data_IF_986723464828
#
_entry.id   IF_986723464828
#
_cell.length_a   1.000
_cell.length_b   1.000
_cell.length_c   1.000
_cell.angle_alpha   90.00
_cell.angle_beta   90.00
_cell.angle_gamma   90.00
#
_symmetry.space_group_name_H-M   'P 1'
#
loop_
_entity.id
_entity.type
_entity.pdbx_description
1 polymer ?
#
# COMPACT_ATOMS: atom_id res chain seq x y z
N UNK A 1 -2.66 -12.70 20.51
CA UNK A 1 -3.30 -11.39 19.68
C UNK A 1 -2.13 -10.35 19.75
N UNK A 2 -1.21 -10.34 18.75
CA UNK A 2 -0.22 -9.20 19.54
C UNK A 2 -0.83 -7.39 18.69
N UNK A 3 -0.78 -6.73 19.76
CA UNK A 3 -1.27 -5.30 19.65
C UNK A 3 -0.03 -4.28 19.34
N UNK A 4 -0.70 -3.27 18.92
CA UNK A 4 -0.12 -2.06 18.32
C UNK A 4 0.87 -1.04 18.98
N UNK A 5 1.12 -1.99 20.36
CA UNK A 5 2.00 -1.57 21.46
C UNK A 5 3.25 -1.99 21.33
N UNK A 6 3.51 -2.87 20.60
CA UNK A 6 4.94 -3.62 20.56
C UNK A 6 5.81 -3.28 19.78
N UNK A 7 5.07 -2.21 18.40
CA UNK A 7 6.26 -1.51 17.94
C UNK A 7 7.00 -0.15 18.52
N UNK A 8 6.62 0.11 19.74
CA UNK A 8 7.33 0.91 20.62
C UNK A 8 8.94 0.81 20.99
N UNK A 9 9.45 -0.19 20.17
CA UNK A 9 10.93 -1.04 20.91
C UNK A 9 11.50 -1.04 19.68
N UNK A 10 11.66 -0.75 18.94
CA UNK A 10 13.03 -0.88 17.38
C UNK A 10 13.38 0.59 17.91
N UNK A 11 14.65 0.77 18.78
CA UNK A 11 15.50 1.99 18.78
C UNK A 11 16.49 1.43 18.62
N UNK A 12 17.47 1.36 17.19
CA UNK A 12 19.05 1.02 16.81
C UNK A 12 19.15 0.39 15.53
N UNK A 13 19.08 0.95 14.56
CA UNK A 13 20.22 1.38 13.47
C UNK A 13 20.37 0.36 12.67
N UNK A 14 18.70 -0.66 12.39
CA UNK A 14 18.78 -1.50 11.34
C UNK A 14 17.94 -1.24 10.25
N UNK A 15 18.50 -0.90 8.71
CA UNK A 15 17.62 -1.03 7.97
C UNK A 15 16.41 -1.37 7.98
N UNK A 16 14.95 -0.93 8.38
CA UNK A 16 13.93 -1.63 8.26
C UNK A 16 13.52 -2.07 6.76
N UNK A 17 13.93 -3.61 6.37
CA UNK A 17 13.78 -4.15 5.27
C UNK A 17 13.54 -5.32 5.61
N UNK A 18 12.17 -5.88 4.97
CA UNK A 18 11.49 -6.82 4.71
C UNK A 18 10.35 -6.78 4.25
N UNK A 19 9.08 -8.11 3.77
CA UNK A 19 8.27 -7.79 4.26
C UNK A 19 7.25 -6.50 4.17
N UNK A 20 6.09 -6.29 3.67
CA UNK A 20 5.79 -4.72 4.22
C UNK A 20 6.25 -3.48 4.52
N UNK A 21 7.96 -3.44 4.14
CA UNK A 21 8.21 -2.68 4.28
C UNK A 21 8.68 -1.57 2.94
N UNK A 22 8.32 -0.44 2.94
CA UNK A 22 8.46 0.07 1.59
C UNK A 22 9.56 1.33 2.02
N UNK A 23 10.60 2.22 1.94
CA UNK A 23 11.75 2.89 2.06
C UNK A 23 12.20 3.59 3.57
N UNK A 24 11.90 1.80 4.01
CA UNK A 24 12.39 1.74 6.02
C UNK A 24 10.66 2.18 6.90
N UNK A 25 9.52 2.34 6.18
CA UNK A 25 8.33 2.31 7.16
C UNK A 25 7.36 1.28 6.36
N UNK A 26 6.51 1.10 7.44
CA UNK A 26 5.74 -0.13 7.22
C UNK A 26 4.71 0.52 5.87
N UNK A 27 3.85 -0.22 5.41
CA UNK A 27 3.08 0.50 4.37
C UNK A 27 1.71 0.81 5.06
N UNK A 28 1.81 0.86 6.28
CA UNK A 28 0.24 1.56 6.74
C UNK A 28 0.37 3.09 7.15
N UNK A 29 1.85 2.96 7.45
CA UNK A 29 2.11 4.79 7.93
C UNK A 29 1.90 5.17 6.23
N UNK A 30 1.72 5.14 5.28
CA UNK A 30 2.00 5.28 4.13
C UNK A 30 0.44 6.40 3.43
N UNK A 31 -0.67 6.21 4.38
CA UNK A 31 -2.16 6.32 4.24
C UNK A 31 -2.13 7.79 3.90
N UNK A 32 -1.79 8.70 5.01
CA UNK A 32 -1.93 10.12 4.96
C UNK A 32 -1.10 10.62 4.01
N UNK A 33 -0.22 9.87 3.85
CA UNK A 33 0.56 10.41 2.45
C UNK A 33 -0.08 10.37 0.97
N UNK A 34 -0.91 9.22 0.67
CA UNK A 34 -1.77 8.63 -0.39
C UNK A 34 -2.51 9.83 -0.42
N UNK A 35 -3.44 9.79 1.28
CA UNK A 35 -5.02 11.09 0.40
C UNK A 35 -4.54 12.16 0.62
N UNK A 36 -3.28 12.54 0.99
CA UNK A 36 -2.38 14.08 0.53
C UNK A 36 -2.14 14.38 -0.90
N UNK A 37 -1.80 13.54 -1.42
CA UNK A 37 -1.43 13.17 -2.98
C UNK A 37 -2.98 13.16 -3.77
N UNK A 38 -3.61 12.58 -3.39
CA UNK A 38 -5.11 12.84 -4.00
C UNK A 38 -5.75 13.44 -3.73
N UNK A 39 -5.66 14.58 -2.48
CA UNK A 39 -6.44 15.83 -2.41
C UNK A 39 -5.89 16.93 -2.78
N UNK A 40 -4.32 16.43 -3.14
CA UNK A 40 -3.98 18.08 -4.30
C UNK A 40 -3.65 17.60 -5.25
N UNK A 41 -4.53 16.86 -5.89
CA UNK A 41 -4.66 16.15 -7.24
C UNK A 41 -3.33 15.85 -7.66
N UNK A 42 -2.27 15.39 -7.06
CA UNK A 42 -1.30 14.92 -7.58
C UNK A 42 -1.24 13.16 -7.81
N UNK A 43 -2.25 12.78 -8.69
CA UNK A 43 -2.76 11.75 -9.06
C UNK A 43 -2.11 10.68 -9.47
N UNK A 44 -1.01 10.90 -10.53
CA UNK A 44 0.27 10.14 -10.84
C UNK A 44 0.96 9.68 -9.59
N UNK A 45 1.59 10.75 -9.13
CA UNK A 45 2.54 10.18 -7.71
C UNK A 45 1.48 9.45 -6.78
N UNK A 46 0.49 9.56 -6.10
CA UNK A 46 -0.53 8.79 -5.99
C UNK A 46 -0.38 7.65 -6.47
N UNK A 47 -0.46 7.16 -7.63
CA UNK A 47 -0.68 5.92 -8.06
C UNK A 47 0.86 5.09 -7.90
N UNK A 48 1.81 5.79 -8.41
CA UNK A 48 3.61 5.50 -8.31
C UNK A 48 3.75 4.67 -6.81
N UNK A 49 2.96 5.66 -5.86
CA UNK A 49 2.94 5.38 -4.94
C UNK A 49 2.75 3.94 -3.80
N UNK A 50 0.89 4.13 -4.29
CA UNK A 50 0.36 2.97 -4.08
C UNK A 50 0.39 1.40 -4.87
N UNK A 51 0.88 1.83 -6.07
CA UNK A 51 1.17 0.46 -6.75
C UNK A 51 3.08 0.00 -5.68
N UNK A 52 3.86 0.63 -5.44
CA UNK A 52 4.80 -0.18 -4.47
C UNK A 52 4.09 -0.36 -3.26
N UNK A 53 3.31 0.16 -2.72
CA UNK A 53 2.44 -0.53 -1.26
C UNK A 53 1.84 -1.84 -1.59
N UNK A 54 0.82 -1.94 -2.55
CA UNK A 54 0.72 -3.09 -3.33
C UNK A 54 1.59 -4.48 -3.13
N UNK A 55 3.00 -3.73 -3.42
CA UNK A 55 3.96 -4.82 -3.92
C UNK A 55 4.50 -5.11 -2.43
N UNK A 56 4.08 -4.54 -1.44
CA UNK A 56 4.84 -4.29 -0.09
C UNK A 56 3.71 -5.16 1.03
N UNK A 57 2.45 -4.76 0.18
CA UNK A 57 1.21 -5.67 1.13
C UNK A 57 1.15 -7.22 0.80
N UNK A 58 1.62 -7.11 -0.79
CA UNK A 58 1.70 -8.67 -1.05
C UNK A 58 2.76 -9.47 -0.63
N UNK A 59 3.80 -8.80 -0.61
CA UNK A 59 5.48 -9.68 -0.08
C UNK A 59 4.68 -9.65 1.56
N UNK A 60 3.98 -9.13 2.71
CA UNK A 60 4.33 -9.71 3.91
C UNK A 60 2.51 -10.37 3.58
N UNK A 61 2.22 -10.68 2.94
CA UNK A 61 0.89 -11.07 2.97
C UNK A 61 1.38 -12.98 2.31
N UNK A 62 2.00 -12.77 1.39
CA UNK A 62 2.60 -14.33 0.95
C UNK A 62 3.64 -14.71 2.35
N UNK A 63 4.18 -13.78 3.05
CA UNK A 63 5.31 -13.98 3.89
C UNK A 63 4.48 -14.74 5.16
N UNK A 64 3.40 -14.27 5.51
CA UNK A 64 2.51 -14.20 6.88
C UNK A 64 1.53 -15.61 6.51
N UNK A 65 0.81 -15.56 5.18
CA UNK A 65 -0.21 -16.64 5.16
C UNK A 65 -1.65 -15.77 4.95
N UNK A 66 -1.38 -14.53 4.96
CA UNK A 66 -2.80 -13.74 5.29
C UNK A 66 -3.65 -13.14 4.21
N UNK A 67 -4.64 -12.68 3.97
CA UNK A 67 -4.91 -11.57 3.63
C UNK A 67 -4.31 -10.68 2.22
N UNK A 68 -4.74 -10.04 1.83
CA UNK A 68 -4.05 -8.38 1.28
C UNK A 68 -5.04 -7.74 1.70
N UNK A 69 -4.34 -6.05 2.30
CA UNK A 69 -5.07 -5.03 2.50
C UNK A 69 -6.34 -4.63 1.78
N UNK A 70 -7.33 -4.55 1.20
CA UNK A 70 -7.76 -4.38 -0.01
C UNK A 70 -7.90 -2.69 -0.23
N UNK A 71 -7.81 -1.56 1.03
CA UNK A 71 -7.95 0.08 0.92
C UNK A 71 -6.65 0.13 -0.61
N UNK A 72 -5.65 -0.07 -0.37
CA UNK A 72 -4.32 0.19 -1.51
C UNK A 72 -4.95 -0.18 -2.95
N UNK A 73 -5.67 -1.54 -3.09
CA UNK A 73 -6.48 -1.59 -4.59
C UNK A 73 -7.56 -0.47 -4.96
N UNK A 74 -8.57 -0.80 -3.87
CA UNK A 74 -9.40 0.54 -3.88
C UNK A 74 -8.77 1.89 -4.77
N UNK A 75 -7.67 2.28 -3.80
CA UNK A 75 -7.50 3.75 -3.96
C UNK A 75 -6.96 3.41 -5.65
N UNK A 76 -6.32 2.81 -6.25
CA UNK A 76 -5.78 2.79 -7.55
C UNK A 76 -7.24 2.80 -8.38
N UNK A 77 -7.83 1.63 -8.07
CA UNK A 77 -9.17 1.75 -8.61
C UNK A 77 -9.93 3.05 -8.76
N UNK A 78 -9.92 4.39 -7.58
CA UNK A 78 -11.13 4.99 -7.54
C UNK A 78 -9.80 6.52 -8.93
N UNK A 79 -8.40 5.75 -8.58
CA UNK A 79 -7.63 7.08 -9.41
C UNK A 79 -7.57 6.56 -10.95
N UNK A 80 -7.74 5.18 -11.39
CA UNK A 80 -7.96 4.89 -12.38
C UNK A 80 -9.34 5.19 -13.27
N UNK A 81 -10.39 5.39 -11.80
CA UNK A 81 -11.61 5.46 -12.86
C UNK A 81 -12.06 7.20 -12.78
N UNK A 82 -11.57 7.98 -12.38
CA UNK A 82 -11.23 9.31 -12.59
C UNK A 82 -10.17 9.54 -13.38
N UNK A 83 -9.46 9.09 -14.21
CA UNK A 83 -9.37 8.94 -15.05
C UNK A 83 -9.86 8.47 -16.62
N UNK A 84 -10.76 7.52 -16.15
CA UNK A 84 -11.55 7.16 -17.20
C UNK A 84 -10.27 6.02 -17.92
N UNK A 85 -9.52 5.38 -17.30
CA UNK A 85 -8.86 3.78 -17.58
C UNK A 85 -9.34 2.92 -16.87
N UNK A 86 -10.64 2.70 -17.55
CA UNK A 86 -11.18 1.78 -17.19
C UNK A 86 -10.37 -0.11 -16.80
N UNK A 87 -9.53 -0.01 -18.32
CA UNK A 87 -8.37 -1.20 -18.14
C UNK A 87 -7.94 -1.46 -17.21
N UNK A 88 -6.96 -0.43 -16.77
CA UNK A 88 -6.11 -0.44 -15.39
C UNK A 88 -7.12 -0.91 -14.08
N UNK A 89 -8.42 0.29 -13.90
CA UNK A 89 -8.95 -0.55 -13.31
C UNK A 89 -9.66 -1.78 -12.75
N UNK A 90 -10.00 -2.53 -13.62
CA UNK A 90 -10.48 -4.12 -13.94
C UNK A 90 -9.07 -4.78 -13.85
N UNK A 91 -7.84 -4.24 -14.02
CA UNK A 91 -6.96 -5.06 -14.03
C UNK A 91 -5.87 -5.04 -12.61
N UNK A 92 -6.46 -4.01 -11.77
CA UNK A 92 -6.10 -3.80 -10.46
C UNK A 92 -6.97 -4.80 -9.50
N UNK A 93 -8.22 -4.50 -9.77
CA UNK A 93 -9.37 -5.17 -8.97
C UNK A 93 -9.50 -6.75 -9.17
N UNK A 94 -9.45 -7.23 -10.81
CA UNK A 94 -8.90 -8.51 -10.83
C UNK A 94 -7.64 -8.82 -10.11
N UNK A 95 -6.42 -8.47 -9.64
CA UNK A 95 -4.98 -8.82 -9.05
C UNK A 95 -5.54 -8.98 -7.84
N UNK A 96 -6.42 -8.19 -7.00
CA UNK A 96 -6.81 -7.92 -5.76
C UNK A 96 -7.28 -9.54 -5.48
N UNK A 97 -8.20 -9.71 -6.28
CA UNK A 97 -9.17 -11.19 -6.59
C UNK A 97 -8.49 -12.54 -5.99
N UNK A 98 -7.15 -12.53 -7.19
CA UNK A 98 -6.15 -13.25 -7.41
C UNK A 98 -5.65 -13.93 -6.23
#
# INVERSE_FOLDING_TARGET
>A
MRTFRDYGNYARGESMQGPGFLRGKHYTEYVEEVQNLKRTGRLDEAEKLLLKLVEAVEAEARAQGWGVAPWYYEQLAIIYRKRKDYAAEVAILKRYMS
#
